data_IF_245160241149
#
_entry.id   IF_245160241149
#
_cell.length_a   1.000
_cell.length_b   1.000
_cell.length_c   1.000
_cell.angle_alpha   90.00
_cell.angle_beta   90.00
_cell.angle_gamma   90.00
#
_symmetry.space_group_name_H-M   'P 1'
#
loop_
_entity.id
_entity.type
_entity.pdbx_description
1 polymer ?
#
# COMPACT_ATOMS: atom_id res chain seq x y z
N UNK A 1 16.95 7.72 5.41
CA UNK A 1 17.40 6.08 4.39
C UNK A 1 18.82 6.33 5.32
N UNK A 2 19.41 4.57 6.08
CA UNK A 2 20.36 4.78 6.78
C UNK A 2 20.75 3.65 6.28
N UNK A 3 22.39 3.30 6.51
CA UNK A 3 23.32 2.08 6.18
C UNK A 3 23.61 1.82 7.34
N UNK A 4 23.96 0.15 7.53
CA UNK A 4 24.19 -0.35 8.30
C UNK A 4 24.79 -1.77 7.97
N UNK A 5 26.10 -1.92 8.84
CA UNK A 5 26.91 -3.49 8.05
C UNK A 5 26.04 -4.90 9.08
N UNK A 6 26.36 -5.72 8.19
CA UNK A 6 25.40 -7.34 8.51
C UNK A 6 25.66 -7.54 9.50
N UNK A 7 26.89 -7.13 10.08
CA UNK A 7 27.10 -7.27 11.62
C UNK A 7 26.14 -6.72 12.83
N UNK A 8 26.02 -5.39 12.61
CA UNK A 8 25.05 -4.77 13.24
C UNK A 8 23.84 -4.97 13.06
N UNK A 9 23.20 -5.64 11.90
CA UNK A 9 21.85 -5.50 11.79
C UNK A 9 21.43 -7.32 12.52
N UNK A 10 22.94 -8.24 12.77
CA UNK A 10 22.29 -9.60 13.49
C UNK A 10 22.93 -9.06 15.11
N UNK A 11 23.15 -8.19 15.43
CA UNK A 11 23.44 -7.66 17.10
C UNK A 11 22.37 -6.84 17.66
N UNK A 12 21.41 -6.12 16.71
CA UNK A 12 20.36 -5.62 17.07
C UNK A 12 19.11 -5.42 16.13
N UNK A 13 18.70 -6.38 15.59
CA UNK A 13 17.62 -6.76 14.88
C UNK A 13 16.45 -6.00 14.94
N UNK A 14 16.11 -6.45 15.88
CA UNK A 14 14.78 -5.99 16.21
C UNK A 14 14.88 -4.20 16.69
N UNK A 15 15.63 -3.85 17.02
CA UNK A 15 16.00 -2.30 16.90
C UNK A 15 16.37 -1.72 15.82
N UNK A 16 16.06 -2.59 14.63
CA UNK A 16 16.65 -1.75 13.17
C UNK A 16 15.23 -2.22 12.73
N UNK A 17 14.62 -3.39 12.48
CA UNK A 17 13.33 -3.29 11.92
C UNK A 17 11.71 -2.54 12.96
N UNK A 18 12.44 -1.87 14.01
CA UNK A 18 11.37 -0.93 14.39
C UNK A 18 11.67 0.45 13.67
N UNK A 19 13.27 0.67 13.37
CA UNK A 19 13.64 1.77 12.85
C UNK A 19 13.18 1.96 11.37
N UNK A 20 13.13 0.65 10.74
CA UNK A 20 12.85 0.43 9.28
C UNK A 20 11.33 0.48 9.04
N UNK A 21 10.53 0.81 9.87
CA UNK A 21 9.10 1.28 9.75
C UNK A 21 8.93 2.52 9.31
N UNK A 22 9.98 3.35 9.89
CA UNK A 22 10.07 4.96 9.50
C UNK A 22 10.74 5.53 8.59
N UNK A 23 11.76 4.52 8.41
CA UNK A 23 13.04 4.68 7.07
C UNK A 23 13.63 3.23 6.78
N UNK A 24 13.65 3.47 5.16
CA UNK A 24 14.72 2.52 4.60
C UNK A 24 16.00 2.12 5.08
N UNK A 25 15.86 0.99 5.78
CA UNK A 25 17.53 0.74 5.90
C UNK A 25 18.83 0.13 4.71
N UNK A 26 19.84 0.56 4.35
CA UNK A 26 20.47 0.01 3.45
C UNK A 26 21.63 -1.34 4.43
N UNK A 27 21.58 -2.53 4.42
CA UNK A 27 22.51 -3.75 5.11
C UNK A 27 23.51 -3.90 4.37
N UNK A 28 24.88 -3.56 4.63
CA UNK A 28 26.05 -3.64 3.63
C UNK A 28 27.00 -5.10 4.31
N UNK A 29 27.21 -5.36 3.28
CA UNK A 29 28.62 -6.55 3.64
C UNK A 29 29.93 -6.34 3.15
N UNK A 30 30.87 -6.03 3.60
CA UNK A 30 32.54 -5.93 3.62
C UNK A 30 32.04 -4.56 2.83
N UNK A 31 31.36 -3.61 3.46
CA UNK A 31 31.61 -2.14 2.88
C UNK A 31 30.14 -2.22 1.38
N UNK A 32 29.78 -3.11 0.71
CA UNK A 32 29.12 -3.53 -0.18
C UNK A 32 27.34 -3.55 0.18
N UNK A 33 26.38 -2.83 -0.70
CA UNK A 33 25.09 -2.84 -0.21
C UNK A 33 24.81 -4.57 -0.66
N UNK A 34 24.26 -5.11 0.29
CA UNK A 34 23.70 -6.63 0.11
C UNK A 34 22.15 -6.93 0.15
N UNK A 35 21.62 -6.02 1.01
CA UNK A 35 20.08 -5.76 1.05
C UNK A 35 19.14 -4.38 1.69
N UNK A 36 18.39 -4.55 1.83
CA UNK A 36 17.39 -3.39 2.26
C UNK A 36 16.39 -4.33 3.09
N UNK A 37 16.09 -3.30 4.38
CA UNK A 37 15.27 -3.48 5.66
C UNK A 37 15.07 -2.76 5.50
N UNK A 38 13.01 -3.13 5.67
CA UNK A 38 11.75 -2.21 4.52
C UNK A 38 10.94 -2.86 6.03
N UNK A 39 10.60 -2.08 7.39
CA UNK A 39 9.33 -2.17 8.41
C UNK A 39 8.20 -1.92 7.97
N UNK A 40 7.13 -2.14 8.08
CA UNK A 40 5.65 -1.65 8.12
C UNK A 40 4.94 -1.32 9.02
N UNK A 41 4.60 0.02 9.32
CA UNK A 41 4.22 0.17 10.80
C UNK A 41 3.06 -0.12 10.68
N UNK A 42 1.86 -0.61 9.76
CA UNK A 42 0.41 -1.49 9.74
C UNK A 42 0.28 -2.10 8.48
N UNK A 43 -1.00 -2.57 8.56
CA UNK A 43 -1.22 -3.62 7.30
C UNK A 43 -1.22 -2.51 6.04
N UNK A 44 -1.81 -1.72 6.45
CA UNK A 44 -2.22 -0.35 5.03
C UNK A 44 -0.92 -0.34 4.21
N UNK A 45 0.23 -0.04 4.93
CA UNK A 45 1.53 -0.20 4.82
C UNK A 45 2.29 -1.23 3.71
N UNK A 46 1.88 -2.55 4.87
CA UNK A 46 2.32 -4.38 3.35
C UNK A 46 1.84 -3.98 2.22
N UNK A 47 0.19 -3.77 2.57
CA UNK A 47 -0.42 -3.36 1.63
C UNK A 47 -0.32 -3.14 0.30
N UNK A 48 0.37 -1.72 0.54
CA UNK A 48 0.61 -0.63 -0.41
C UNK A 48 2.13 -1.17 -1.15
N UNK A 49 3.12 -1.60 0.33
CA UNK A 49 3.88 -2.16 -0.74
C UNK A 49 3.66 -3.79 -1.92
N UNK A 50 3.00 -4.53 -1.32
CA UNK A 50 2.58 -5.46 -2.51
C UNK A 50 2.47 -5.06 -3.15
N UNK A 51 1.13 -3.39 -3.48
CA UNK A 51 0.88 -2.70 -4.49
C UNK A 51 1.53 -2.72 -5.68
N UNK A 52 2.69 -2.13 -5.04
CA UNK A 52 3.70 -1.30 -5.81
C UNK A 52 4.35 -2.76 -6.13
N UNK A 53 4.47 -3.38 -5.85
CA UNK A 53 5.34 -4.55 -6.27
C UNK A 53 4.72 -5.86 -6.98
N UNK A 54 3.17 -5.77 -7.17
CA UNK A 54 2.63 -6.59 -8.05
C UNK A 54 2.70 -6.16 -9.73
N UNK A 55 3.38 -7.07 -10.01
CA UNK A 55 3.73 -7.04 -11.62
C UNK A 55 2.58 -6.36 -12.64
N UNK A 56 1.18 -7.43 -12.09
CA UNK A 56 0.08 -7.53 -12.76
C UNK A 56 -0.78 -5.94 -13.03
N UNK A 57 -0.34 -5.23 -11.34
CA UNK A 57 -0.95 -4.12 -11.09
C UNK A 57 0.09 -3.04 -11.65
N UNK A 58 1.12 -2.95 -11.84
CA UNK A 58 1.78 -2.28 -12.56
C UNK A 58 1.90 -2.37 -14.17
N UNK A 59 1.43 -3.19 -14.41
CA UNK A 59 1.20 -3.54 -16.15
C UNK A 59 -0.20 -3.41 -16.32
N UNK A 60 -0.82 -3.06 -15.76
CA UNK A 60 -2.37 -2.34 -15.64
C UNK A 60 -2.25 -0.78 -15.44
N UNK A 61 -1.44 -0.55 -14.53
CA UNK A 61 -1.16 1.06 -14.88
C UNK A 61 -0.87 1.40 -15.73
N UNK A 62 0.55 1.14 -16.33
CA UNK A 62 1.00 1.25 -17.69
C UNK A 62 0.33 1.50 -18.92
N UNK A 63 -0.87 0.41 -18.80
CA UNK A 63 -1.97 0.42 -19.73
C UNK A 63 -2.33 1.79 -20.09
N UNK A 64 -3.12 1.51 -18.49
CA UNK A 64 -3.69 3.13 -18.40
C UNK A 64 -3.07 4.38 -18.65
N UNK A 65 -2.21 4.62 -18.72
CA UNK A 65 -1.09 5.63 -18.76
C UNK A 65 -0.87 5.73 -20.28
N UNK A 66 -0.76 4.41 -20.88
CA UNK A 66 -0.67 4.68 -22.45
C UNK A 66 -2.12 4.94 -23.34
N UNK A 67 -3.49 4.53 -22.37
CA UNK A 67 -4.43 4.64 -22.93
C UNK A 67 -4.64 6.13 -22.97
N UNK A 68 -4.26 6.94 -21.37
CA UNK A 68 -4.85 8.29 -21.61
C UNK A 68 -4.16 9.17 -22.54
N UNK A 69 -2.86 9.14 -22.83
CA UNK A 69 -2.02 9.40 -24.11
C UNK A 69 -2.67 8.89 -24.92
N UNK A 70 -3.29 8.46 -25.44
CA UNK A 70 -3.71 8.17 -26.96
C UNK A 70 -4.97 9.00 -26.55
N UNK A 71 -5.34 9.31 -25.65
CA UNK A 71 -6.90 10.01 -25.45
C UNK A 71 -8.30 9.40 -25.17
N UNK A 72 -8.03 8.10 -24.41
CA UNK A 72 -8.46 7.39 -24.37
C UNK A 72 -9.67 7.23 -22.62
N UNK A 73 -9.29 8.20 -22.26
CA UNK A 73 -9.17 8.84 -20.69
C UNK A 73 -10.35 9.79 -20.70
N UNK A 74 -10.87 9.43 -19.61
CA UNK A 74 -12.18 10.37 -18.85
C UNK A 74 -12.23 11.62 -18.18
N UNK A 75 -12.64 12.17 -18.55
CA UNK A 75 -12.52 13.77 -17.66
C UNK A 75 -12.97 13.71 -16.38
N UNK A 76 -12.36 14.10 -15.13
CA UNK A 76 -12.92 13.94 -13.78
C UNK A 76 -14.24 14.15 -13.66
N UNK A 77 -14.88 15.61 -14.35
CA UNK A 77 -16.32 15.86 -14.19
C UNK A 77 -17.63 14.88 -15.00
N UNK A 78 -16.70 13.99 -15.96
CA UNK A 78 -17.41 13.02 -16.52
C UNK A 78 -17.59 11.93 -15.61
N UNK A 79 -17.16 11.52 -14.14
CA UNK A 79 -17.35 10.62 -13.43
C UNK A 79 -18.59 10.47 -13.00
N UNK A 80 -19.40 9.46 -13.12
CA UNK A 80 -20.34 9.31 -12.66
C UNK A 80 -19.83 8.24 -10.85
N UNK A 81 -19.84 9.08 -10.09
CA UNK A 81 -20.24 8.30 -8.47
C UNK A 81 -21.58 8.13 -8.71
N UNK A 82 -21.51 6.88 -8.00
CA UNK A 82 -22.73 6.44 -7.94
C UNK A 82 -22.93 6.51 -6.13
N UNK A 83 -23.59 7.69 -5.50
CA UNK A 83 -24.01 7.72 -4.33
C UNK A 83 -24.29 6.25 -3.48
N UNK A 84 -23.29 5.57 -3.04
CA UNK A 84 -24.21 4.86 -2.06
C UNK A 84 -25.25 5.22 -0.88
N UNK A 85 -26.04 5.76 -1.06
CA UNK A 85 -27.42 6.32 -0.65
C UNK A 85 -27.91 5.18 -0.39
N UNK A 86 -28.00 4.16 -0.32
CA UNK A 86 -28.71 2.88 0.22
C UNK A 86 -29.80 2.37 1.54
N UNK A 87 -30.49 3.50 1.64
CA UNK A 87 -31.46 3.71 2.10
C UNK A 87 -32.04 2.41 3.46
N UNK A 88 -31.55 3.08 4.49
CA UNK A 88 -32.62 1.89 5.78
C UNK A 88 -33.31 0.58 5.16
N UNK A 89 -33.12 -0.54 5.00
CA UNK A 89 -33.81 -1.53 5.26
C UNK A 89 -34.89 -1.22 6.34
N UNK A 90 -36.15 -1.09 6.20
CA UNK A 90 -37.16 -1.20 7.10
C UNK A 90 -37.08 -2.47 8.27
N UNK A 91 -36.49 -1.75 9.68
CA UNK A 91 -36.80 -2.93 10.14
C UNK A 91 -38.47 -3.04 10.54
N UNK A 92 -39.23 -3.84 10.23
CA UNK A 92 -40.40 -4.36 10.46
C UNK A 92 -40.63 -4.27 12.22
N UNK A 93 -41.45 -3.36 12.69
CA UNK A 93 -42.04 -3.39 13.69
C UNK A 93 -43.05 -3.84 13.79
N UNK A 94 -43.29 -5.21 14.51
CA UNK A 94 -44.29 -6.30 15.49
C UNK A 94 -45.23 -5.15 15.25
N UNK A 95 -46.54 -5.38 15.44
CA UNK A 95 -48.18 -4.54 15.73
C UNK A 95 -48.25 -5.05 16.89
N UNK A 96 -48.34 -4.51 18.14
CA UNK A 96 -49.31 -5.16 19.17
C UNK A 96 -50.65 -5.42 19.57
N UNK A 97 -50.50 -6.66 19.16
CA UNK A 97 -52.46 -7.05 18.99
C UNK A 97 -52.47 -6.89 20.44
N UNK A 98 -53.76 -5.73 20.83
CA UNK A 98 -54.32 -5.88 22.22
C UNK A 98 -55.83 -6.74 22.02
#
# INVERSE_FOLDING_TARGET
MKTITLTEAKGNFPKFLRMAEKETIVITRHGKPAGVLIGFEDEDAWFEYKLENDTRFLARVERARKAFREGKGIYLENLKFEDETNESTSIDKPSPSA
#
